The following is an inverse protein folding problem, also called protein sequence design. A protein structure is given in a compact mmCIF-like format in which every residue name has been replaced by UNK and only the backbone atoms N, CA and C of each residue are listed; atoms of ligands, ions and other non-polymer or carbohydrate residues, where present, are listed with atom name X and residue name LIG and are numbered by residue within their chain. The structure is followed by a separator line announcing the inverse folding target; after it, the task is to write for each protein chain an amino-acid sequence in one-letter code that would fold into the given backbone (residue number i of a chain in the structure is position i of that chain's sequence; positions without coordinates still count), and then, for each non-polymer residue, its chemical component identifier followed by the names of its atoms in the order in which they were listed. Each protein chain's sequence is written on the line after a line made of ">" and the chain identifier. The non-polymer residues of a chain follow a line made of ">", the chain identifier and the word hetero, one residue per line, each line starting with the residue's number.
data_IF_095485217507
#
_entry.id   IF_095485217507
#
_cell.length_a   1.000
_cell.length_b   1.000
_cell.length_c   1.000
_cell.angle_alpha   90.00
_cell.angle_beta   90.00
_cell.angle_gamma   90.00
#
_symmetry.space_group_name_H-M   'P 1'
#
loop_
_entity.id
_entity.type
_entity.pdbx_description
1 polymer ?
#
# COMPACT_ATOMS: atom_id res chain seq x y z
N UNK A 1 49.54 22.30 -29.62
CA UNK A 1 49.04 21.34 -29.23
C UNK A 1 48.69 21.28 -27.63
N UNK A 2 50.13 21.21 -27.09
CA UNK A 2 49.98 20.94 -25.72
C UNK A 2 48.47 21.60 -24.73
N UNK A 3 48.32 22.82 -25.38
CA UNK A 3 47.37 23.85 -24.58
C UNK A 3 46.30 23.13 -24.72
N UNK A 4 45.70 22.47 -25.60
CA UNK A 4 44.65 22.13 -26.38
C UNK A 4 44.34 21.10 -25.48
N UNK A 5 45.15 20.42 -25.15
CA UNK A 5 45.26 18.55 -24.92
C UNK A 5 44.46 19.27 -23.08
N UNK A 6 45.21 20.35 -22.35
CA UNK A 6 45.23 20.70 -21.17
C UNK A 6 43.72 21.28 -20.81
N UNK A 7 43.21 21.99 -21.53
CA UNK A 7 41.76 22.76 -22.36
C UNK A 7 40.38 21.44 -21.94
N UNK A 8 41.12 20.27 -22.67
CA UNK A 8 40.03 19.49 -22.59
C UNK A 8 39.94 18.38 -21.37
N UNK A 9 41.36 17.64 -20.80
CA UNK A 9 41.56 17.45 -19.51
C UNK A 9 40.71 18.00 -18.53
N UNK A 10 40.28 19.33 -18.54
CA UNK A 10 40.11 20.27 -17.12
C UNK A 10 38.59 20.42 -18.03
N UNK A 11 37.99 20.65 -18.74
CA UNK A 11 36.51 20.43 -19.18
C UNK A 11 36.24 18.92 -18.97
N UNK A 12 36.91 18.01 -19.14
CA UNK A 12 36.40 16.62 -18.74
C UNK A 12 36.11 16.37 -17.16
N UNK A 13 37.54 16.81 -16.10
CA UNK A 13 37.05 16.78 -15.24
C UNK A 13 36.38 17.55 -13.98
N UNK A 14 35.66 18.83 -14.67
CA UNK A 14 34.22 19.69 -14.43
C UNK A 14 33.17 18.80 -14.88
N UNK A 15 33.56 18.19 -16.35
CA UNK A 15 31.94 17.16 -16.63
C UNK A 15 31.97 16.17 -15.27
N UNK A 16 33.02 15.72 -15.34
CA UNK A 16 33.28 14.58 -14.22
C UNK A 16 32.38 14.93 -12.53
N UNK A 17 33.39 15.84 -12.28
CA UNK A 17 32.06 16.95 -10.88
C UNK A 17 30.80 16.57 -10.83
N UNK A 18 30.69 17.56 -12.20
CA UNK A 18 29.02 17.49 -12.07
C UNK A 18 28.26 16.47 -12.72
N UNK A 19 28.87 15.34 -13.16
CA UNK A 19 28.00 13.93 -12.58
C UNK A 19 28.24 13.53 -11.74
N UNK A 20 29.51 13.29 -10.62
CA UNK A 20 29.02 13.02 -9.61
C UNK A 20 27.98 14.01 -8.36
N UNK A 21 28.12 15.09 -9.01
CA UNK A 21 27.16 16.07 -7.86
C UNK A 21 25.78 15.69 -8.16
N UNK A 22 25.75 15.40 -9.58
CA UNK A 22 24.23 15.19 -10.17
C UNK A 22 23.59 14.04 -9.31
N UNK A 23 24.51 12.95 -9.76
CA UNK A 23 24.64 11.04 -8.42
C UNK A 23 23.95 11.71 -7.50
N UNK A 24 24.77 12.32 -7.09
CA UNK A 24 24.64 12.45 -5.43
C UNK A 24 22.79 13.05 -4.83
N UNK A 25 22.95 13.95 -5.68
CA UNK A 25 21.56 14.50 -6.39
C UNK A 25 20.63 13.82 -6.31
N UNK A 26 20.38 13.04 -6.83
CA UNK A 26 19.31 11.91 -7.54
C UNK A 26 19.21 10.52 -6.84
N UNK A 27 20.53 10.79 -6.11
CA UNK A 27 20.22 9.30 -4.94
C UNK A 27 19.46 10.23 -3.81
N UNK A 28 19.50 11.44 -3.01
CA UNK A 28 18.99 12.66 -1.89
C UNK A 28 17.42 12.43 -2.18
N UNK A 29 17.56 12.57 -3.82
CA UNK A 29 15.71 12.82 -4.53
C UNK A 29 15.32 11.43 -4.06
N UNK A 30 15.75 10.18 -4.32
CA UNK A 30 15.25 9.04 -4.26
C UNK A 30 15.19 8.27 -2.60
N UNK A 31 15.98 9.07 -2.37
CA UNK A 31 16.30 8.81 -0.42
C UNK A 31 14.40 9.38 0.24
N UNK A 32 14.90 10.86 -0.59
CA UNK A 32 13.44 11.68 0.47
C UNK A 32 12.32 11.07 -0.55
N UNK A 33 11.95 11.07 -1.70
CA UNK A 33 10.86 9.86 -2.30
C UNK A 33 10.44 8.45 -1.86
N UNK A 34 11.43 7.78 -1.50
CA UNK A 34 11.01 6.67 -0.83
C UNK A 34 11.03 6.82 0.86
N UNK A 35 11.35 8.04 1.62
CA UNK A 35 10.52 8.24 2.89
C UNK A 35 9.18 8.93 3.10
N UNK A 36 8.99 9.55 1.69
CA UNK A 36 7.17 9.93 1.52
C UNK A 36 6.37 9.14 1.28
N UNK A 37 7.16 8.04 0.19
CA UNK A 37 6.13 6.78 0.17
C UNK A 37 5.78 5.77 1.49
N UNK A 38 7.08 5.05 2.21
CA UNK A 38 6.55 4.86 3.08
C UNK A 38 5.72 5.40 4.46
N UNK A 39 5.89 6.48 4.50
CA UNK A 39 5.31 7.41 5.35
C UNK A 39 3.99 7.32 5.04
N UNK A 40 3.55 7.48 3.48
CA UNK A 40 2.20 7.41 3.17
C UNK A 40 1.81 6.29 3.26
N UNK A 41 2.24 4.99 3.00
CA UNK A 41 1.60 3.48 3.68
C UNK A 41 1.45 3.33 4.99
N UNK A 42 2.39 3.87 5.70
CA UNK A 42 1.77 4.18 7.35
C UNK A 42 0.96 4.78 7.68
N UNK A 43 0.86 6.04 6.82
CA UNK A 43 -0.79 6.36 7.29
C UNK A 43 -1.94 5.88 7.09
N UNK A 44 -1.76 5.67 5.83
CA UNK A 44 -2.63 4.35 5.23
C UNK A 44 -3.45 3.21 6.59
N UNK A 45 -2.51 2.56 6.67
CA UNK A 45 -2.43 1.19 7.48
C UNK A 45 -3.14 2.17 8.93
N UNK A 46 -2.36 3.25 9.54
CA UNK A 46 -3.09 3.27 10.76
C UNK A 46 -4.14 4.15 10.87
N UNK A 47 -4.52 4.45 9.38
CA UNK A 47 -6.45 5.26 9.34
C UNK A 47 -7.22 4.12 9.61
N UNK A 48 -7.05 3.28 8.48
CA UNK A 48 -8.00 2.02 8.29
C UNK A 48 -8.25 0.80 9.34
N UNK A 49 -6.57 0.40 10.23
CA UNK A 49 -6.89 -0.25 11.23
C UNK A 49 -7.25 0.68 12.58
N UNK A 50 -7.28 1.82 12.88
CA UNK A 50 -7.97 2.82 13.88
C UNK A 50 -9.37 2.53 13.40
N UNK A 51 -10.14 2.27 11.96
CA UNK A 51 -11.40 2.98 12.14
C UNK A 51 -11.69 0.93 12.17
N UNK A 52 -11.39 -0.03 11.51
CA UNK A 52 -11.89 -0.78 11.73
C UNK A 52 -11.80 -1.57 13.07
N UNK A 53 -10.81 -1.22 14.25
CA UNK A 53 -10.67 -1.34 15.49
C UNK A 53 -12.12 -1.01 16.19
N UNK A 54 -12.32 0.11 15.33
CA UNK A 54 -13.26 1.29 16.41
C UNK A 54 -14.79 0.34 16.08
N UNK A 55 -15.16 0.14 14.33
CA UNK A 55 -16.38 0.16 13.71
C UNK A 55 -15.55 -1.46 12.92
N UNK A 56 -15.97 -2.55 13.27
CA UNK A 56 -15.33 -3.86 12.59
C UNK A 56 -16.71 -4.25 11.50
N UNK A 57 -17.21 -3.63 11.01
CA UNK A 57 -18.58 -4.17 9.80
C UNK A 57 -17.97 -3.80 8.47
N UNK A 58 -17.65 -5.06 7.89
CA UNK A 58 -17.46 -4.67 6.13
C UNK A 58 -18.57 -5.71 5.58
N UNK A 59 -18.95 -5.12 4.23
CA UNK A 59 -19.82 -5.70 3.64
C UNK A 59 -21.00 -6.20 4.69
N UNK A 60 -21.41 -5.89 5.49
CA UNK A 60 -22.81 -5.77 6.10
C UNK A 60 -22.70 -6.76 7.44
N UNK A 61 -21.21 -7.52 7.32
CA UNK A 61 -20.86 -8.49 8.35
C UNK A 61 -20.17 -7.63 9.12
N UNK A 62 -20.51 -8.05 10.65
CA UNK A 62 -19.80 -7.53 11.82
C UNK A 62 -18.50 -8.57 12.13
N UNK A 63 -17.18 -8.26 12.55
CA UNK A 63 -16.09 -8.96 13.14
C UNK A 63 -15.66 -8.58 14.42
N UNK A 64 -15.28 -10.07 15.03
CA UNK A 64 -15.14 -9.94 16.11
C UNK A 64 -13.69 -9.99 16.53
N UNK A 65 -12.69 -10.13 15.68
CA UNK A 65 -11.53 -9.71 16.05
C UNK A 65 -10.38 -9.22 15.19
N UNK A 66 -9.51 -8.76 15.04
CA UNK A 66 -8.87 -7.84 13.80
C UNK A 66 -7.25 -8.19 14.12
N UNK A 67 -6.39 -8.75 13.39
CA UNK A 67 -4.76 -8.76 13.64
C UNK A 67 -4.52 -7.69 12.67
N UNK A 68 -3.08 -7.16 12.95
CA UNK A 68 -2.83 -5.67 12.63
C UNK A 68 -1.26 -6.38 12.20
N UNK A 69 -0.39 -6.37 10.66
CA UNK A 69 0.63 -6.65 10.19
C UNK A 69 0.80 -8.29 10.67
N UNK A 70 0.20 -9.20 10.55
CA UNK A 70 0.50 -10.84 10.89
C UNK A 70 1.35 -11.38 9.75
N UNK A 71 3.05 -11.74 10.23
CA UNK A 71 3.85 -11.90 9.30
C UNK A 71 3.61 -14.06 10.11
N UNK A 72 3.06 -14.42 8.40
CA UNK A 72 3.29 -16.37 8.38
C UNK A 72 4.76 -16.45 7.85
N UNK A 73 4.74 -17.90 7.93
CA UNK A 73 6.22 -18.52 7.03
C UNK A 73 5.34 -20.37 7.66
N UNK A 74 5.16 -20.57 6.16
CA UNK A 74 5.34 -21.61 6.01
C UNK A 74 6.04 -22.51 4.48
N UNK A 75 6.98 -23.83 5.17
CA UNK A 75 7.46 -23.84 4.26
C UNK A 75 8.72 -22.57 3.74
N UNK A 76 8.32 -22.51 1.84
CA UNK A 76 8.52 -21.66 1.48
C UNK A 76 7.87 -20.03 1.29
N UNK A 77 6.86 -20.44 1.74
CA UNK A 77 5.81 -19.34 1.45
C UNK A 77 6.07 -18.12 3.06
N UNK A 78 6.45 -16.94 2.67
CA UNK A 78 6.27 -15.99 3.72
C UNK A 78 5.63 -15.15 3.37
N UNK A 79 4.55 -14.95 4.23
CA UNK A 79 3.54 -13.52 3.29
C UNK A 79 2.80 -12.69 4.97
N UNK A 80 3.35 -11.30 5.08
CA UNK A 80 2.83 -10.24 5.81
C UNK A 80 1.19 -9.96 4.91
N UNK A 81 0.09 -9.75 6.45
CA UNK A 81 -1.34 -9.16 5.68
C UNK A 81 -0.99 -7.85 6.25
N UNK A 82 -1.43 -6.78 6.22
CA UNK A 82 -1.54 -5.69 6.53
C UNK A 82 -2.73 -5.87 7.51
N UNK A 83 -4.27 -6.40 6.94
CA UNK A 83 -4.96 -6.74 8.32
C UNK A 83 -5.90 -7.69 7.91
N UNK A 84 -6.23 -8.39 8.68
CA UNK A 84 -6.97 -9.55 9.07
C UNK A 84 -8.11 -9.74 9.67
N UNK A 85 -9.44 -9.70 9.44
CA UNK A 85 -10.88 -9.75 10.60
C UNK A 85 -10.81 -10.99 10.47
N UNK A 86 -11.71 -11.59 11.62
CA UNK A 86 -12.23 -12.73 12.02
C UNK A 86 -13.53 -12.92 12.65
N UNK A 87 -14.63 -13.64 12.44
CA UNK A 87 -15.65 -13.85 13.32
C UNK A 87 -16.01 -15.48 12.76
N UNK A 88 -17.25 -15.68 13.42
CA UNK A 88 -17.56 -17.34 13.41
C UNK A 88 -17.17 -17.87 12.03
N UNK A 89 -17.46 -17.49 11.45
CA UNK A 89 -17.27 -18.38 10.10
C UNK A 89 -16.75 -17.82 8.72
N UNK A 90 -15.98 -16.69 9.08
CA UNK A 90 -15.95 -15.67 7.84
C UNK A 90 -14.29 -14.93 8.27
N UNK A 91 -13.38 -14.94 7.57
CA UNK A 91 -12.23 -13.97 7.53
C UNK A 91 -12.02 -13.08 6.55
N UNK A 92 -11.92 -12.00 6.29
CA UNK A 92 -11.57 -11.07 5.72
C UNK A 92 -10.15 -10.34 5.81
N UNK A 93 -9.57 -10.60 4.98
CA UNK A 93 -7.91 -10.49 3.97
C UNK A 93 -8.26 -8.74 3.70
N UNK A 94 -7.29 -7.92 4.51
CA UNK A 94 -7.79 -6.52 3.60
C UNK A 94 -5.91 -6.33 3.41
N UNK A 95 -5.71 -5.60 2.16
CA UNK A 95 -4.48 -4.85 1.98
C UNK A 95 -4.57 -3.50 1.73
N UNK A 96 -4.01 -3.14 2.44
CA UNK A 96 -3.87 -1.53 2.33
C UNK A 96 -2.95 -0.41 1.58
N UNK A 97 -3.18 0.34 0.55
CA UNK A 97 -2.53 1.20 -0.32
C UNK A 97 -3.40 2.71 -0.06
N UNK A 98 -2.19 3.34 0.09
CA UNK A 98 -2.28 4.91 -0.50
C UNK A 98 -3.07 5.17 -1.66
N UNK A 99 -2.88 4.42 -3.21
CA UNK A 99 -3.10 4.40 -4.13
C UNK A 99 -3.46 3.13 -4.46
N UNK A 100 -4.40 1.97 -5.04
CA UNK A 100 -4.20 1.35 -5.72
C UNK A 100 -4.05 1.15 -7.34
N UNK A 101 -3.29 -0.32 -7.77
CA UNK A 101 -2.80 -0.38 -9.30
C UNK A 101 -3.35 -1.72 -9.57
N UNK A 102 -3.71 -2.18 -10.79
CA UNK A 102 -4.20 -3.29 -11.24
C UNK A 102 -3.52 -4.85 -10.92
N UNK A 103 -2.22 -4.26 -10.61
CA UNK A 103 -1.32 -5.12 -9.85
C UNK A 103 -1.44 -5.56 -8.71
N UNK A 104 -2.20 -4.49 -7.34
CA UNK A 104 -2.59 -4.70 -6.52
C UNK A 104 -3.42 -5.57 -6.15
N UNK A 105 -4.67 -5.95 -7.10
CA UNK A 105 -5.63 -6.84 -7.09
C UNK A 105 -4.99 -8.17 -7.45
N UNK A 106 -4.50 -8.35 -8.26
CA UNK A 106 -3.43 -9.47 -8.79
C UNK A 106 -2.91 -10.13 -7.42
N UNK A 107 -2.14 -9.44 -7.02
CA UNK A 107 -1.12 -9.94 -5.81
C UNK A 107 -2.12 -10.23 -4.70
N UNK A 108 -3.08 -9.46 -4.44
CA UNK A 108 -4.09 -9.67 -3.33
C UNK A 108 -4.81 -11.09 -3.70
N UNK A 109 -5.28 -10.98 -4.86
CA UNK A 109 -6.14 -12.36 -5.19
C UNK A 109 -5.10 -13.86 -5.24
N UNK A 110 -4.07 -13.32 -5.97
CA UNK A 110 -3.60 -14.66 -6.27
C UNK A 110 -2.46 -15.04 -5.52
N UNK A 111 -1.57 -14.33 -4.85
CA UNK A 111 -0.87 -14.23 -3.66
C UNK A 111 -0.99 -14.45 -2.28
N UNK A 112 -1.45 -12.82 -1.96
CA UNK A 112 -2.00 -13.05 -0.74
C UNK A 112 -3.21 -13.96 0.04
N UNK A 113 -4.39 -13.92 -0.78
CA UNK A 113 -5.11 -14.76 -1.07
C UNK A 113 -5.19 -15.90 -0.80
N UNK A 114 -4.52 -16.49 -2.29
CA UNK A 114 -4.24 -18.04 -2.51
C UNK A 114 -3.35 -18.53 -1.28
N UNK A 115 -2.46 -17.84 -0.61
CA UNK A 115 -1.34 -18.38 0.06
C UNK A 115 -2.03 -18.57 1.59
N UNK A 116 -3.01 -17.73 2.00
CA UNK A 116 -3.73 -17.52 3.35
C UNK A 116 -4.42 -19.07 3.69
N UNK A 117 -5.12 -19.71 2.75
CA UNK A 117 -5.56 -21.15 3.64
C UNK A 117 -4.38 -22.61 3.74
N UNK A 118 -2.86 -21.81 3.12
CA UNK A 118 -1.82 -22.30 3.57
C UNK A 118 -1.19 -21.79 4.53
N UNK A 119 -1.11 -20.82 5.03
CA UNK A 119 -0.32 -20.05 6.47
C UNK A 119 -1.75 -20.19 7.50
N UNK A 120 -2.75 -20.26 7.66
CA UNK A 120 -3.17 -20.33 8.33
C UNK A 120 -4.51 -21.65 8.38
N UNK A 121 -4.47 -22.89 8.19
CA UNK A 121 -4.91 -23.64 7.67
C UNK A 121 -6.50 -24.01 8.78
N UNK A 122 -6.11 -23.46 10.50
CA UNK A 122 -7.01 -23.05 11.29
C UNK A 122 -8.42 -22.76 10.66
N UNK A 123 -8.34 -21.89 9.33
CA UNK A 123 -9.62 -21.01 8.74
C UNK A 123 -9.42 -21.54 7.44
N UNK A 124 -9.54 -22.56 7.13
CA UNK A 124 -9.83 -23.11 5.78
C UNK A 124 -11.21 -23.11 5.31
N UNK A 125 -11.77 -23.82 6.54
CA UNK A 125 -13.19 -23.98 5.84
C UNK A 125 -13.98 -22.11 6.50
N UNK A 126 -13.45 -21.02 6.81
CA UNK A 126 -14.06 -20.09 6.57
C UNK A 126 -14.27 -19.62 5.05
N UNK A 127 -15.68 -18.60 5.06
CA UNK A 127 -15.41 -18.06 4.01
C UNK A 127 -14.46 -16.81 4.34
N UNK A 128 -13.81 -16.78 3.12
CA UNK A 128 -12.86 -16.13 3.15
C UNK A 128 -12.96 -14.55 1.58
N UNK A 129 -12.99 -13.68 2.29
CA UNK A 129 -13.28 -12.00 1.93
C UNK A 129 -11.85 -11.50 1.31
N UNK A 130 -11.75 -10.98 0.37
CA UNK A 130 -10.96 -10.01 -0.14
C UNK A 130 -10.97 -8.35 0.05
N UNK A 131 -10.07 -7.90 0.21
CA UNK A 131 -10.56 -6.16 0.03
C UNK A 131 -9.38 -5.24 0.19
N UNK A 132 -9.54 -4.35 -0.79
CA UNK A 132 -8.54 -3.04 -0.68
C UNK A 132 -9.14 -2.03 0.02
N UNK A 133 -8.25 -1.35 0.89
CA UNK A 133 -8.25 -0.27 1.79
C UNK A 133 -7.13 0.70 1.08
N UNK A 134 -8.27 1.90 0.71
CA UNK A 134 -7.04 2.89 -0.02
C UNK A 134 -7.81 4.20 0.12
N UNK A 135 -6.78 5.48 -0.06
CA UNK A 135 -7.54 6.75 -0.01
C UNK A 135 -7.78 7.03 -1.58
N UNK A 136 -7.03 6.52 -2.59
CA UNK A 136 -7.37 6.69 -3.94
C UNK A 136 -7.14 5.64 -4.53
N UNK A 137 -8.59 5.41 -5.81
CA UNK A 137 -8.50 4.51 -6.82
C UNK A 137 -9.00 5.09 -7.84
N UNK A 138 -8.36 4.69 -9.16
CA UNK A 138 -9.18 4.84 -10.60
C UNK A 138 -10.56 4.26 -10.77
N UNK A 139 -11.36 4.58 -11.96
CA UNK A 139 -12.59 4.41 -11.75
C UNK A 139 -12.19 2.88 -12.01
N UNK A 140 -11.64 2.65 -13.66
CA UNK A 140 -11.37 1.57 -14.18
C UNK A 140 -10.49 0.48 -13.25
N UNK A 141 -10.03 0.52 -12.26
CA UNK A 141 -9.13 0.26 -11.59
C UNK A 141 -10.08 -0.33 -10.54
N UNK A 142 -11.30 0.59 -10.13
CA UNK A 142 -12.44 0.20 -9.21
C UNK A 142 -13.22 -0.50 -9.79
N UNK A 143 -13.72 -0.43 -11.07
CA UNK A 143 -14.65 -2.03 -11.43
C UNK A 143 -13.48 -2.55 -11.81
N UNK A 144 -12.61 -3.35 -11.99
CA UNK A 144 -12.32 -4.42 -12.18
C UNK A 144 -11.47 -4.98 -10.99
N UNK A 145 -11.54 -4.79 -9.78
CA UNK A 145 -11.37 -5.39 -8.51
C UNK A 145 -12.91 -5.40 -8.11
N UNK A 146 -13.87 -4.73 -8.31
CA UNK A 146 -15.26 -5.28 -8.01
C UNK A 146 -15.78 -6.50 -9.02
N UNK A 147 -15.11 -6.50 -10.38
CA UNK A 147 -15.65 -7.59 -11.10
C UNK A 147 -14.92 -8.85 -10.53
N UNK A 148 -14.31 -8.80 -10.11
CA UNK A 148 -13.07 -10.22 -9.20
C UNK A 148 -13.66 -10.42 -8.37
N UNK A 149 -14.44 -9.33 -6.90
CA UNK A 149 -15.35 -9.27 -5.98
C UNK A 149 -14.11 -9.09 -4.69
N UNK A 150 -13.35 -8.32 -5.28
CA UNK A 150 -12.52 -7.73 -4.08
C UNK A 150 -13.35 -6.45 -3.82
N UNK A 151 -13.69 -6.25 -2.61
CA UNK A 151 -14.54 -5.18 -1.71
C UNK A 151 -13.13 -3.89 -1.81
N UNK A 152 -14.02 -2.77 -2.15
CA UNK A 152 -12.88 -1.42 -1.98
C UNK A 152 -13.84 -0.67 -0.74
N UNK A 153 -12.26 -0.14 0.03
CA UNK A 153 -12.67 0.50 1.13
C UNK A 153 -12.08 1.49 1.21
N UNK A 154 -12.73 2.86 0.89
CA UNK A 154 -12.65 3.82 1.09
C UNK A 154 -13.14 4.78 2.18
N UNK A 155 -12.68 5.90 2.68
CA UNK A 155 -13.06 6.80 3.43
C UNK A 155 -14.31 7.47 2.83
N UNK A 156 -15.46 7.31 3.84
CA UNK A 156 -15.95 8.06 3.66
C UNK A 156 -16.97 8.89 5.00
N UNK A 157 -17.28 10.35 4.47
CA UNK A 157 -17.52 10.87 5.38
C UNK A 157 -17.62 12.81 5.71
N UNK A 158 -18.22 13.27 6.22
CA UNK A 158 -18.48 14.72 5.90
C UNK A 158 -17.24 15.20 6.92
N UNK A 159 -16.18 15.78 6.38
CA UNK A 159 -14.77 16.59 6.62
C UNK A 159 -15.00 18.39 6.12
N UNK A 160 -16.02 18.93 6.19
CA UNK A 160 -15.75 20.16 6.01
C UNK A 160 -16.85 21.13 6.50
N UNK A 161 -15.92 21.72 7.87
CA UNK A 161 -16.91 22.70 8.48
C UNK A 161 -16.24 23.88 8.16
N UNK A 162 -17.80 24.91 7.31
CA UNK A 162 -17.75 26.32 6.64
C UNK A 162 -18.00 27.34 7.61
N UNK A 163 -16.99 28.13 8.08
CA UNK A 163 -17.66 29.21 8.64
C UNK A 163 -17.14 30.36 7.66
N UNK A 164 -18.97 31.29 7.61
CA UNK A 164 -18.97 32.19 6.92
C UNK A 164 -18.61 33.21 6.88
N UNK A 165 -18.41 33.94 5.75
CA UNK A 165 -18.29 35.18 5.63
C UNK A 165 -19.17 36.11 6.31
N UNK A 166 -18.75 37.12 7.41
CA UNK A 166 -19.47 37.77 7.71
C UNK A 166 -19.61 39.41 6.85
N UNK A 167 -20.84 39.68 5.97
CA UNK A 167 -20.72 40.64 5.73
C UNK A 167 -21.53 42.03 6.35
#
# INVERSE_FOLDING_TARGET
>A
MVTSQKKIDARLAKTDAKLAETSAKIDRVSEMVGGISNNQGKIAEEFFYNSLQNEPILAGKRFDLIDNNPLRTHEKIREEYDLILYNGDSVFIIEVKYRVHLKDIETLIHRKGGNFPLLFPQYRDFQQHLGLATFSIEDDVLQEALSQGVTILQRYGDVIETTPVVA
#
